data_IF_817619728272
#
_entry.id   IF_817619728272
#
_cell.length_a   1.000
_cell.length_b   1.000
_cell.length_c   1.000
_cell.angle_alpha   90.00
_cell.angle_beta   90.00
_cell.angle_gamma   90.00
#
_symmetry.space_group_name_H-M   'P 1'
#
loop_
_entity.id
_entity.type
_entity.pdbx_description
1 polymer ?
#
# COMPACT_ATOMS: atom_id res chain seq x y z
N UNK A 1 35.80 4.51 -12.24
CA UNK A 1 36.52 6.15 -11.67
C UNK A 1 35.08 6.54 -11.04
N UNK A 2 36.11 7.78 -10.32
CA UNK A 2 34.95 8.75 -9.86
C UNK A 2 33.98 9.39 -10.63
N UNK A 3 32.59 8.76 -10.25
CA UNK A 3 31.44 9.69 -11.21
C UNK A 3 31.08 8.31 -12.13
N UNK A 4 31.53 7.48 -12.31
CA UNK A 4 30.72 6.11 -12.73
C UNK A 4 29.62 5.69 -12.20
N UNK A 5 28.81 5.15 -12.75
CA UNK A 5 27.75 4.84 -12.47
C UNK A 5 27.67 3.21 -12.55
N UNK A 6 27.58 2.67 -10.98
CA UNK A 6 27.50 1.20 -10.64
C UNK A 6 25.96 0.81 -10.69
N UNK A 7 25.76 -0.07 -11.07
CA UNK A 7 24.63 -0.64 -11.45
C UNK A 7 24.74 -2.28 -10.61
N UNK A 8 23.83 -2.86 -9.38
CA UNK A 8 23.19 -4.33 -8.85
C UNK A 8 21.85 -4.69 -8.80
N UNK A 9 21.40 -5.39 -9.47
CA UNK A 9 20.00 -5.71 -9.35
C UNK A 9 19.89 -6.83 -8.00
N UNK A 10 20.81 -7.15 -7.76
CA UNK A 10 21.05 -8.56 -6.69
C UNK A 10 21.40 -7.97 -5.05
N UNK A 11 21.33 -6.49 -4.71
CA UNK A 11 22.30 -5.88 -3.90
C UNK A 11 22.24 -6.36 -2.70
N UNK A 12 21.25 -7.14 -2.04
CA UNK A 12 21.35 -7.82 -0.88
C UNK A 12 21.63 -6.96 0.56
N UNK A 13 22.48 -7.05 0.76
CA UNK A 13 22.69 -6.35 1.98
C UNK A 13 23.27 -4.64 1.94
N UNK A 14 23.37 -4.46 0.60
CA UNK A 14 23.75 -3.41 0.11
C UNK A 14 25.37 -2.96 -0.45
N UNK A 15 26.41 -3.90 0.23
CA UNK A 15 27.45 -3.56 -0.44
C UNK A 15 28.10 -2.99 -1.39
N UNK A 16 27.64 -3.79 -2.42
CA UNK A 16 27.89 -2.52 -4.08
C UNK A 16 27.75 -1.46 -3.72
N UNK A 17 26.40 -0.95 -3.45
CA UNK A 17 26.38 0.65 -3.06
C UNK A 17 26.84 1.06 -1.80
N UNK A 18 27.33 0.59 -0.92
CA UNK A 18 28.32 1.34 0.01
C UNK A 18 29.42 1.48 -0.43
N UNK A 19 30.28 1.11 -1.28
CA UNK A 19 31.65 0.57 -1.35
C UNK A 19 31.46 1.87 -2.50
N UNK A 20 30.20 1.62 -3.66
CA UNK A 20 30.59 3.12 -4.57
C UNK A 20 30.36 4.19 -4.01
N UNK A 21 29.70 4.61 -2.75
CA UNK A 21 29.38 5.89 -2.04
C UNK A 21 30.58 5.95 -1.78
N UNK A 22 31.56 5.28 -1.60
CA UNK A 22 32.65 5.56 -0.82
C UNK A 22 33.54 6.10 -1.72
N UNK A 23 33.52 5.83 -2.68
CA UNK A 23 34.42 5.80 -3.82
C UNK A 23 34.06 6.92 -4.72
N UNK A 24 33.16 7.62 -4.19
CA UNK A 24 32.05 8.68 -5.45
C UNK A 24 32.17 8.28 -6.50
N UNK A 25 31.03 7.41 -6.56
CA UNK A 25 30.56 6.65 -7.69
C UNK A 25 29.31 6.95 -7.49
N UNK A 26 28.60 7.03 -8.88
CA UNK A 26 27.24 6.98 -8.89
C UNK A 26 26.48 5.51 -8.73
N UNK A 27 25.47 5.17 -8.33
CA UNK A 27 24.92 4.13 -8.16
C UNK A 27 23.41 3.92 -8.38
N UNK A 28 22.78 2.54 -8.51
CA UNK A 28 21.56 2.17 -8.67
C UNK A 28 21.59 0.92 -8.50
N UNK A 29 20.88 0.61 -7.31
CA UNK A 29 20.89 -0.85 -6.85
C UNK A 29 19.24 -1.09 -6.71
N UNK A 30 19.15 -2.58 -7.48
CA UNK A 30 17.50 -3.33 -6.64
C UNK A 30 17.45 -4.30 -5.92
N UNK A 31 16.24 -4.30 -5.54
CA UNK A 31 16.52 -6.24 -4.50
C UNK A 31 14.98 -6.62 -4.19
N UNK A 32 14.42 -7.74 -4.64
CA UNK A 32 12.99 -8.14 -4.45
C UNK A 32 12.76 -8.05 -2.79
N UNK A 33 13.84 -7.97 -1.92
CA UNK A 33 13.53 -8.58 -0.50
C UNK A 33 13.57 -7.17 0.20
N UNK A 34 12.33 -7.01 0.89
CA UNK A 34 11.61 -5.60 1.46
C UNK A 34 13.36 -5.65 2.90
N UNK A 35 13.70 -6.73 3.11
CA UNK A 35 14.91 -6.99 4.29
C UNK A 35 16.18 -6.44 3.99
N UNK A 36 16.33 -7.05 2.54
CA UNK A 36 17.77 -5.88 1.83
C UNK A 36 17.77 -5.06 1.49
N UNK A 37 16.52 -3.97 0.88
CA UNK A 37 16.32 -2.84 0.91
C UNK A 37 16.49 -1.79 2.54
N UNK A 38 16.00 -2.57 3.39
CA UNK A 38 16.09 -1.98 5.08
C UNK A 38 17.66 -2.20 5.21
N UNK A 39 18.77 -2.79 4.76
CA UNK A 39 19.62 -3.14 5.15
C UNK A 39 20.32 -2.38 4.40
N UNK A 40 20.13 -2.37 3.43
CA UNK A 40 20.99 -1.48 2.16
C UNK A 40 20.39 -0.25 2.75
N UNK A 41 19.70 0.37 2.91
CA UNK A 41 19.13 2.12 3.49
C UNK A 41 19.98 1.99 4.84
N UNK A 42 20.24 1.30 5.55
CA UNK A 42 20.65 1.62 6.99
C UNK A 42 22.09 1.85 6.59
N UNK A 43 22.50 0.59 6.32
CA UNK A 43 24.32 0.94 5.58
C UNK A 43 24.83 1.75 5.09
N UNK A 44 23.56 2.66 4.26
CA UNK A 44 24.07 3.76 3.54
C UNK A 44 24.34 4.80 4.25
N UNK A 45 22.73 5.25 5.21
CA UNK A 45 23.27 6.43 6.17
C UNK A 45 23.98 6.20 7.09
N UNK A 46 24.86 5.17 7.17
CA UNK A 46 26.41 5.01 8.19
C UNK A 46 27.33 5.38 7.28
N UNK A 47 27.32 4.99 6.09
CA UNK A 47 28.19 5.58 5.37
C UNK A 47 28.51 6.99 4.87
N UNK A 48 27.04 7.45 4.87
CA UNK A 48 26.90 8.85 4.77
C UNK A 48 27.24 9.89 5.94
N UNK A 49 26.76 9.16 7.03
CA UNK A 49 27.57 9.73 8.58
C UNK A 49 29.01 9.71 8.65
N UNK A 50 29.31 8.92 8.20
CA UNK A 50 31.01 8.36 8.11
C UNK A 50 31.45 9.33 7.72
N UNK A 51 30.88 9.82 6.26
CA UNK A 51 31.63 10.40 4.88
C UNK A 51 31.85 12.36 5.44
N UNK A 52 30.52 12.45 6.02
CA UNK A 52 30.07 13.65 6.78
C UNK A 52 30.98 13.93 7.81
N UNK A 53 31.19 13.16 9.05
CA UNK A 53 32.33 13.32 10.47
C UNK A 53 33.77 13.34 9.61
N UNK A 54 34.27 13.17 7.98
CA UNK A 54 35.34 12.87 7.58
C UNK A 54 35.57 14.08 6.51
N UNK A 55 34.29 15.13 6.49
CA UNK A 55 34.40 16.66 5.73
C UNK A 55 34.42 15.99 4.00
N UNK A 56 34.08 14.79 4.10
CA UNK A 56 33.79 14.26 2.29
C UNK A 56 32.36 14.37 1.97
N UNK A 57 32.60 14.84 0.64
CA UNK A 57 31.23 14.48 0.15
C UNK A 57 30.20 13.54 0.05
N UNK A 58 29.35 13.61 0.33
CA UNK A 58 28.12 12.52 -0.05
C UNK A 58 27.08 13.19 -0.62
N UNK A 59 26.27 12.09 -1.71
CA UNK A 59 24.80 12.38 -1.72
C UNK A 59 23.69 11.95 -1.15
N UNK A 60 22.10 12.47 -1.09
CA UNK A 60 21.28 11.91 -0.67
C UNK A 60 21.02 11.09 -1.74
N UNK A 61 20.45 9.73 -1.61
CA UNK A 61 19.72 9.39 -2.12
C UNK A 61 18.43 8.99 -2.16
N UNK A 62 17.87 8.24 -3.08
CA UNK A 62 16.16 7.79 -3.11
C UNK A 62 15.62 6.59 -3.28
N UNK A 63 14.63 5.94 -2.26
CA UNK A 63 14.27 4.68 -2.36
C UNK A 63 12.59 4.64 -2.95
N UNK A 64 12.79 3.95 -4.17
CA UNK A 64 11.55 3.91 -4.98
C UNK A 64 11.16 1.98 -4.81
N UNK A 65 10.19 2.63 -4.88
CA UNK A 65 9.07 0.86 -4.56
C UNK A 65 8.03 0.91 -6.12
N UNK A 66 8.91 0.14 -6.81
CA UNK A 66 7.47 -0.24 -7.94
C UNK A 66 6.03 -0.40 -7.29
N UNK A 67 6.28 -0.70 -6.29
CA UNK A 67 4.58 -0.89 -5.86
C UNK A 67 3.80 -1.72 -6.01
N UNK A 68 3.28 -1.90 -7.43
CA UNK A 68 2.20 -2.64 -7.99
C UNK A 68 2.31 -3.78 -8.72
N UNK A 69 3.47 -4.12 -8.43
CA UNK A 69 3.73 -5.34 -9.20
C UNK A 69 3.63 -6.57 -8.58
N UNK A 70 3.40 -6.62 -7.40
CA UNK A 70 2.70 -7.92 -6.79
C UNK A 70 1.25 -7.48 -7.14
N UNK A 71 0.56 -6.48 -7.24
CA UNK A 71 -0.93 -6.34 -7.65
C UNK A 71 -0.81 -6.67 -9.30
N UNK A 72 -0.39 -6.68 -9.72
CA UNK A 72 -0.55 -6.79 -10.79
C UNK A 72 -0.23 -8.51 -11.42
N UNK A 73 -0.23 -9.62 -10.53
CA UNK A 73 -0.29 -10.56 -11.13
C UNK A 73 -2.07 -11.00 -10.49
N UNK A 74 -2.61 -10.14 -9.92
CA UNK A 74 -4.21 -10.58 -9.90
C UNK A 74 -4.66 -9.99 -10.64
N UNK A 75 -4.25 -8.82 -11.62
CA UNK A 75 -4.81 -7.42 -12.67
C UNK A 75 -4.84 -8.22 -14.33
N UNK A 76 -3.45 -8.52 -14.57
CA UNK A 76 -2.81 -9.56 -15.75
C UNK A 76 -3.56 -10.59 -16.25
N UNK A 77 -4.48 -10.47 -17.46
CA UNK A 77 -4.81 -11.62 -18.47
C UNK A 77 -4.00 -11.68 -19.63
N UNK A 78 -3.27 -12.78 -19.65
CA UNK A 78 -2.47 -13.24 -20.99
C UNK A 78 -3.50 -12.47 -22.35
N UNK A 79 -2.62 -11.55 -23.17
CA UNK A 79 -3.65 -11.02 -24.30
C UNK A 79 -3.61 -11.92 -25.30
N UNK A 80 -3.12 -13.38 -25.40
CA UNK A 80 -3.10 -14.36 -26.09
C UNK A 80 -4.20 -15.07 -25.53
N UNK A 81 -4.58 -15.09 -25.19
CA UNK A 81 -5.90 -16.44 -24.28
C UNK A 81 -6.99 -15.95 -25.00
N UNK A 82 -8.00 -16.57 -25.96
CA UNK A 82 -9.32 -16.57 -25.10
C UNK A 82 -10.14 -16.25 -24.39
N UNK A 83 -11.03 -15.18 -24.99
CA UNK A 83 -11.86 -14.33 -24.26
C UNK A 83 -12.33 -14.86 -22.91
N UNK A 84 -12.93 -15.89 -22.99
CA UNK A 84 -14.05 -17.27 -22.07
C UNK A 84 -12.79 -17.36 -21.25
N UNK A 85 -11.52 -18.00 -21.75
CA UNK A 85 -10.69 -18.16 -21.12
C UNK A 85 -10.12 -17.40 -19.58
N UNK A 86 -9.66 -15.99 -20.64
CA UNK A 86 -9.29 -14.54 -19.84
C UNK A 86 -10.63 -14.09 -18.92
N UNK A 87 -11.64 -14.14 -19.14
CA UNK A 87 -12.64 -13.91 -18.21
C UNK A 87 -12.56 -15.07 -17.23
N UNK A 88 -12.42 -16.18 -17.18
CA UNK A 88 -12.85 -17.11 -15.95
C UNK A 88 -10.85 -16.99 -15.56
N UNK A 89 -10.11 -16.98 -15.84
CA UNK A 89 -8.95 -16.66 -15.20
C UNK A 89 -9.10 -15.20 -14.32
N UNK A 90 -9.71 -14.47 -15.03
CA UNK A 90 -9.61 -13.10 -14.11
C UNK A 90 -10.41 -13.04 -12.62
N UNK A 91 -11.41 -13.78 -13.10
CA UNK A 91 -12.76 -14.45 -11.51
C UNK A 91 -11.89 -14.93 -10.69
N UNK A 92 -10.69 -15.82 -11.09
CA UNK A 92 -9.76 -17.07 -10.13
C UNK A 92 -8.94 -15.67 -9.34
N UNK A 93 -8.34 -14.96 -10.46
CA UNK A 93 -7.21 -14.29 -9.65
C UNK A 93 -8.18 -13.19 -8.60
N UNK A 94 -9.13 -12.97 -8.69
CA UNK A 94 -9.81 -11.99 -7.98
C UNK A 94 -10.32 -12.42 -6.99
N UNK A 95 -10.72 -14.41 -6.76
CA UNK A 95 -11.16 -14.60 -6.14
C UNK A 95 -10.14 -14.71 -5.04
N UNK A 96 -8.84 -15.07 -5.46
CA UNK A 96 -7.41 -15.94 -4.90
C UNK A 96 -7.16 -14.37 -4.29
N UNK A 97 -7.30 -13.48 -4.55
CA UNK A 97 -6.94 -11.75 -4.21
C UNK A 97 -8.06 -11.53 -2.66
N UNK A 98 -8.98 -12.23 -3.09
CA UNK A 98 -10.18 -11.46 -1.87
C UNK A 98 -9.64 -12.50 -1.12
N UNK A 99 -9.54 -13.86 -1.20
CA UNK A 99 -8.85 -14.71 0.27
C UNK A 99 -7.97 -14.51 0.50
N UNK A 100 -6.84 -14.14 0.02
CA UNK A 100 -5.61 -13.23 0.51
C UNK A 100 -5.90 -12.04 1.94
N UNK A 101 -6.90 -11.41 1.32
CA UNK A 101 -6.95 -10.33 2.47
C UNK A 101 -7.82 -10.85 3.24
N UNK A 102 -9.05 -11.41 3.16
CA UNK A 102 -9.98 -12.16 4.37
C UNK A 102 -8.79 -12.93 5.36
N UNK A 103 -8.26 -13.75 4.45
CA UNK A 103 -6.97 -14.61 5.77
C UNK A 103 -6.34 -13.75 6.71
N UNK A 104 -5.56 -12.46 6.02
CA UNK A 104 -4.88 -11.69 6.72
C UNK A 104 -5.55 -10.42 7.73
N UNK A 105 -6.87 -10.32 7.37
CA UNK A 105 -7.74 -9.35 7.74
C UNK A 105 -8.88 -10.27 8.57
N UNK A 106 -8.44 -11.59 9.10
CA UNK A 106 -9.32 -12.59 9.65
C UNK A 106 -10.98 -12.45 9.33
N UNK A 107 -11.19 -12.00 7.90
CA UNK A 107 -12.96 -11.71 8.21
C UNK A 107 -13.50 -12.71 7.00
N UNK A 108 -14.51 -13.27 7.05
CA UNK A 108 -15.45 -14.52 6.76
C UNK A 108 -15.79 -13.81 5.37
N UNK A 109 -16.29 -14.23 4.57
CA UNK A 109 -16.25 -14.44 2.67
C UNK A 109 -18.10 -14.32 2.50
N UNK A 110 -18.85 -13.72 2.73
CA UNK A 110 -20.17 -13.69 2.30
C UNK A 110 -20.87 -13.16 0.73
N UNK A 111 -22.00 -13.77 0.72
CA UNK A 111 -22.54 -13.69 -0.91
C UNK A 111 -24.25 -12.96 -0.87
N UNK A 112 -24.55 -12.52 -1.59
CA UNK A 112 -26.01 -11.82 -2.31
C UNK A 112 -25.34 -10.39 -1.79
N UNK A 113 -24.64 -9.62 -1.88
CA UNK A 113 -24.26 -8.40 -1.65
C UNK A 113 -23.27 -8.05 -2.99
N UNK A 114 -23.82 -6.68 -3.43
CA UNK A 114 -23.23 -6.24 -4.96
C UNK A 114 -21.48 -6.09 -4.30
N UNK A 115 -21.38 -4.99 -3.32
CA UNK A 115 -20.30 -4.30 -2.97
C UNK A 115 -19.89 -4.80 -1.87
N UNK A 116 -20.63 -5.69 -1.35
CA UNK A 116 -19.87 -6.05 0.36
C UNK A 116 -19.53 -7.62 0.07
N UNK A 117 -18.04 -8.10 0.69
CA UNK A 117 -17.64 -8.92 0.06
C UNK A 117 -17.57 -9.91 1.17
N UNK A 118 -17.43 -9.04 2.67
CA UNK A 118 -17.06 -10.25 3.79
C UNK A 118 -17.52 -9.72 4.92
N UNK A 119 -17.64 -10.39 6.25
CA UNK A 119 -17.97 -9.64 7.51
C UNK A 119 -16.32 -10.21 8.62
N UNK A 120 -16.49 -9.06 9.48
CA UNK A 120 -15.26 -9.69 10.50
C UNK A 120 -16.83 -9.31 11.54
N UNK A 121 -16.99 -10.33 12.36
CA UNK A 121 -17.91 -9.78 14.01
C UNK A 121 -18.92 -9.32 13.08
N UNK A 122 -18.93 -8.27 13.64
CA UNK A 122 -20.84 -7.88 13.06
C UNK A 122 -20.56 -6.71 12.23
N UNK A 123 -19.18 -6.38 11.83
CA UNK A 123 -18.91 -5.47 10.81
C UNK A 123 -18.74 -6.18 9.38
N UNK A 124 -19.89 -5.44 8.64
CA UNK A 124 -19.56 -5.83 6.98
C UNK A 124 -18.23 -5.32 6.92
N UNK A 125 -18.01 -6.02 5.42
CA UNK A 125 -16.32 -5.71 4.66
C UNK A 125 -16.44 -5.78 3.45
N UNK A 126 -16.13 -4.19 3.06
CA UNK A 126 -16.06 -4.05 1.57
C UNK A 126 -14.55 -4.02 1.12
N UNK A 127 -14.70 -4.64 -0.49
CA UNK A 127 -13.00 -4.36 -0.80
C UNK A 127 -12.83 -4.08 -2.08
N UNK A 128 -12.10 -2.41 -1.98
CA UNK A 128 -11.60 -2.05 -3.33
C UNK A 128 -11.11 -2.56 -4.59
N UNK A 129 -11.11 -1.58 -5.63
CA UNK A 129 -10.06 -2.00 -6.33
C UNK A 129 -8.39 -2.46 -5.99
N UNK A 130 -8.14 -3.16 -7.12
CA UNK A 130 -6.94 -4.32 -6.42
C UNK A 130 -5.56 -2.73 -7.35
N UNK A 131 -6.41 -2.49 -8.44
CA UNK A 131 -5.54 -1.35 -9.46
C UNK A 131 -5.55 -0.21 -9.68
N UNK A 132 -6.68 0.56 -8.74
CA UNK A 132 -6.94 1.58 -8.60
C UNK A 132 -7.28 2.72 -7.32
N UNK A 133 -7.74 3.27 -6.61
CA UNK A 133 -7.85 4.54 -6.07
C UNK A 133 -9.06 3.79 -5.74
N UNK A 134 -9.86 3.52 -4.32
CA UNK A 134 -10.80 3.85 -4.38
C UNK A 134 -11.82 5.36 -4.48
N UNK A 135 -12.24 4.90 -4.94
CA UNK A 135 -13.18 5.95 -5.55
C UNK A 135 -14.66 6.75 -4.67
N UNK A 136 -14.96 8.04 -4.61
CA UNK A 136 -15.94 8.42 -4.14
C UNK A 136 -17.44 7.39 -4.60
N UNK A 137 -17.54 7.23 -5.84
CA UNK A 137 -18.77 6.14 -6.52
C UNK A 137 -18.97 5.12 -5.86
N UNK A 138 -17.63 4.57 -5.54
CA UNK A 138 -17.64 3.12 -5.27
C UNK A 138 -17.85 3.38 -3.65
N UNK A 139 -17.82 4.35 -2.71
CA UNK A 139 -17.82 4.63 -1.53
C UNK A 139 -19.63 4.39 -1.16
N UNK A 140 -19.93 5.59 -1.99
CA UNK A 140 -21.63 5.88 -2.36
C UNK A 140 -22.22 4.34 -2.51
N UNK A 141 -21.97 3.81 -3.73
CA UNK A 141 -22.71 2.38 -3.59
C UNK A 141 -22.77 1.52 -2.52
N UNK A 142 -21.74 1.92 -1.16
CA UNK A 142 -21.56 0.83 -0.32
C UNK A 142 -22.33 1.41 0.66
N UNK A 143 -22.58 2.54 0.66
CA UNK A 143 -23.08 3.55 1.54
C UNK A 143 -24.70 3.38 1.37
N UNK A 144 -25.12 2.99 -0.43
CA UNK A 144 -26.53 2.62 -0.63
C UNK A 144 -26.91 1.53 -0.71
N UNK A 145 -26.00 0.58 -0.36
CA UNK A 145 -26.38 -1.30 -0.19
C UNK A 145 -26.44 -1.62 1.03
N UNK A 146 -25.77 -0.76 2.06
CA UNK A 146 -25.51 -1.37 3.68
C UNK A 146 -27.22 -0.44 4.42
N UNK A 147 -27.46 0.77 3.55
CA UNK A 147 -28.85 1.60 4.26
C UNK A 147 -29.79 0.55 4.00
N UNK A 148 -30.04 0.13 2.24
CA UNK A 148 -31.01 -0.74 1.99
C UNK A 148 -31.08 -2.20 2.86
N UNK A 149 -29.95 -2.49 3.43
CA UNK A 149 -29.68 -3.88 4.00
C UNK A 149 -30.07 -3.76 5.37
N UNK A 150 -30.26 -2.13 5.77
CA UNK A 150 -29.94 -2.30 7.44
C UNK A 150 -28.48 -2.26 8.20
N UNK A 151 -27.56 -2.25 7.29
CA UNK A 151 -26.28 -2.68 7.98
C UNK A 151 -26.08 -1.28 8.67
N UNK A 152 -25.25 -1.71 10.06
CA UNK A 152 -25.10 -0.05 10.73
C UNK A 152 -23.39 0.04 10.73
N UNK A 153 -22.54 -1.30 10.30
CA UNK A 153 -21.10 -0.92 10.14
C UNK A 153 -20.33 -1.77 9.40
N UNK A 154 -19.69 -0.94 8.47
CA UNK A 154 -19.09 -1.60 7.08
C UNK A 154 -17.75 -0.91 7.49
N UNK A 155 -16.10 -1.90 7.23
CA UNK A 155 -15.36 -1.28 6.97
C UNK A 155 -14.44 -1.40 5.25
N UNK A 156 -14.44 -0.60 4.68
CA UNK A 156 -13.93 -0.17 3.59
C UNK A 156 -12.32 -0.42 3.30
N UNK A 157 -11.79 -1.49 3.06
CA UNK A 157 -10.39 -1.90 2.70
C UNK A 157 -10.39 -1.38 0.91
N UNK A 158 -8.95 -0.51 1.32
CA UNK A 158 -8.11 -0.44 0.05
C UNK A 158 -6.43 -0.13 0.05
N UNK A 159 -6.26 -0.29 -0.71
CA UNK A 159 -4.25 -0.13 -0.93
C UNK A 159 -4.78 1.60 -1.12
N UNK A 160 -5.15 2.58 -2.37
CA UNK A 160 -5.12 3.69 -2.67
C UNK A 160 -6.54 4.41 -2.10
N UNK A 161 -6.60 5.85 -1.96
CA UNK A 161 -7.85 6.48 -1.88
C UNK A 161 -7.83 7.58 -2.68
N UNK A 162 -8.89 7.92 -2.89
CA UNK A 162 -9.37 9.16 -3.85
C UNK A 162 -9.15 10.20 -2.73
N UNK A 163 -8.31 11.71 -3.64
CA UNK A 163 -8.27 12.53 -3.19
C UNK A 163 -9.95 13.21 -2.51
N UNK A 164 -10.05 13.68 -1.59
CA UNK A 164 -11.46 14.53 -0.75
C UNK A 164 -12.15 13.64 -0.55
N UNK A 165 -11.97 11.98 -0.33
CA UNK A 165 -13.20 11.19 0.33
C UNK A 165 -13.39 11.73 1.55
N UNK A 166 -12.26 12.16 2.31
CA UNK A 166 -12.71 12.52 3.58
C UNK A 166 -12.64 13.77 3.92
N UNK A 167 -13.35 14.84 5.09
CA UNK A 167 -13.91 13.96 6.15
C UNK A 167 -15.45 13.54 5.36
N UNK A 168 -16.28 14.26 4.51
CA UNK A 168 -17.40 14.37 3.77
C UNK A 168 -18.30 13.83 4.11
N UNK A 169 -17.70 12.42 3.28
CA UNK A 169 -18.28 11.44 2.89
C UNK A 169 -18.64 10.60 4.44
N UNK A 170 -18.02 10.43 5.05
CA UNK A 170 -17.53 9.78 6.60
C UNK A 170 -18.93 10.09 7.60
N UNK A 171 -18.93 11.72 7.20
CA UNK A 171 -20.25 12.52 8.27
C UNK A 171 -21.14 12.02 7.56
N UNK A 172 -21.53 11.95 6.14
CA UNK A 172 -22.93 11.66 5.52
C UNK A 172 -23.48 10.51 6.20
N UNK A 173 -22.48 9.84 5.81
CA UNK A 173 -22.68 8.18 6.66
C UNK A 173 -23.30 8.26 7.93
N UNK A 174 -22.56 8.89 8.47
CA UNK A 174 -22.82 8.97 10.42
C UNK A 174 -23.94 9.53 10.29
N UNK A 175 -24.59 10.58 9.72
CA UNK A 175 -25.79 11.11 9.89
C UNK A 175 -27.26 10.18 9.34
N UNK A 176 -26.41 9.39 8.60
CA UNK A 176 -27.28 8.26 8.07
C UNK A 176 -27.31 6.92 8.45
N UNK A 177 -27.01 7.21 10.23
CA UNK A 177 -26.57 5.67 11.17
C UNK A 177 -25.61 4.72 10.83
N UNK A 178 -24.83 4.95 9.83
CA UNK A 178 -24.02 4.14 9.45
C UNK A 178 -22.71 4.47 9.49
N UNK A 179 -21.79 3.07 10.41
CA UNK A 179 -20.07 3.74 11.23
C UNK A 179 -19.57 3.28 9.67
N UNK A 180 -18.79 4.01 9.13
CA UNK A 180 -18.23 3.55 8.19
C UNK A 180 -16.73 3.82 8.44
N UNK A 181 -16.12 2.69 8.24
CA UNK A 181 -14.55 3.00 8.57
C UNK A 181 -13.51 2.44 7.22
N UNK A 182 -12.46 3.47 6.99
CA UNK A 182 -11.65 3.39 6.32
C UNK A 182 -10.17 2.44 6.51
N UNK A 183 -10.02 1.40 5.80
CA UNK A 183 -8.80 0.66 6.04
C UNK A 183 -7.57 0.19 5.34
N UNK A 184 -6.39 0.74 5.57
CA UNK A 184 -5.41 0.63 4.63
C UNK A 184 -4.68 -0.66 4.41
N UNK A 185 -4.88 -1.36 3.10
CA UNK A 185 -4.70 -2.97 3.62
C UNK A 185 -3.12 -2.47 2.93
N UNK A 186 -2.43 -3.23 3.67
CA UNK A 186 -0.94 -3.46 3.79
C UNK A 186 0.19 -3.89 2.65
N UNK A 187 1.10 -3.15 1.95
CA UNK A 187 1.70 -4.24 1.07
C UNK A 187 1.99 -5.57 1.64
N UNK A 188 2.27 -5.55 2.92
CA UNK A 188 3.12 -6.96 3.72
C UNK A 188 1.97 -8.30 3.62
N UNK A 189 1.05 -7.81 2.79
CA UNK A 189 -0.18 -9.20 2.34
C UNK A 189 0.43 -9.56 1.76
N UNK A 190 0.93 -9.64 0.42
CA UNK A 190 1.65 -10.18 -0.13
C UNK A 190 3.07 -11.33 0.01
N UNK A 191 3.46 -10.78 1.30
CA UNK A 191 3.63 -11.97 1.98
C UNK A 191 3.27 -13.00 2.91
N UNK A 192 3.37 -14.09 2.46
CA UNK A 192 2.98 -15.58 2.95
C UNK A 192 3.18 -15.78 4.28
N UNK A 193 4.34 -15.51 4.85
CA UNK A 193 5.33 -15.78 6.32
C UNK A 193 4.53 -14.57 6.90
N UNK A 194 4.16 -13.00 6.57
CA UNK A 194 3.42 -12.35 7.61
C UNK A 194 2.59 -12.71 7.73
N UNK A 195 1.64 -12.91 6.69
CA UNK A 195 0.22 -13.72 6.92
C UNK A 195 0.24 -14.58 7.70
N UNK A 196 0.88 -15.53 7.47
CA UNK A 196 0.74 -17.05 8.47
C UNK A 196 1.06 -16.48 9.99
N UNK A 197 2.51 -15.54 10.44
CA UNK A 197 2.43 -15.31 11.59
C UNK A 197 1.60 -14.27 12.15
N UNK A 198 0.79 -13.86 11.54
CA UNK A 198 -0.17 -12.57 12.25
C UNK A 198 0.39 -11.45 11.69
N UNK A 199 1.42 -11.14 11.32
CA UNK A 199 2.46 -9.42 11.24
C UNK A 199 1.30 -8.19 10.49
N UNK A 200 0.59 -8.88 9.34
CA UNK A 200 -0.21 -7.79 8.63
C UNK A 200 -0.80 -7.20 9.60
N UNK A 201 -1.03 -6.10 9.72
CA UNK A 201 -1.40 -4.90 10.39
C UNK A 201 -2.35 -3.95 9.15
N UNK A 202 -3.67 -4.02 9.09
CA UNK A 202 -4.60 -3.02 8.47
C UNK A 202 -4.68 -1.74 9.57
N UNK A 203 -4.27 -0.21 8.93
CA UNK A 203 -4.24 0.67 9.55
C UNK A 203 -5.78 1.54 9.53
N UNK A 204 -6.18 2.53 10.43
CA UNK A 204 -6.74 3.19 10.06
C UNK A 204 -6.35 4.10 9.36
N UNK A 205 -7.39 4.73 8.00
CA UNK A 205 -7.14 5.99 7.46
C UNK A 205 -7.54 7.00 8.27
N UNK A 206 -6.95 7.71 8.82
CA UNK A 206 -7.17 8.71 9.32
C UNK A 206 -7.20 10.31 8.70
N UNK A 207 -8.24 11.38 8.34
CA UNK A 207 -7.44 12.74 8.07
C UNK A 207 -7.02 13.44 8.77
N UNK A 208 -6.34 14.17 8.49
CA UNK A 208 -5.17 15.13 9.32
C UNK A 208 -5.59 16.41 8.44
N UNK A 209 -6.57 17.21 9.48
CA UNK A 209 -6.29 18.66 8.56
C UNK A 209 -5.40 20.12 9.65
N UNK A 210 -4.68 20.70 8.85
CA UNK A 210 -3.83 21.68 9.23
C UNK A 210 -4.21 23.01 8.99
N UNK A 211 -4.46 23.42 10.00
CA UNK A 211 -4.79 24.90 10.12
C UNK A 211 -2.83 25.70 10.07
N UNK A 212 -2.52 26.35 9.54
CA UNK A 212 -0.78 27.10 9.77
C UNK A 212 -1.51 28.25 9.92
N UNK A 213 -0.93 29.13 10.82
CA UNK A 213 -1.49 30.11 11.42
C UNK A 213 0.17 30.52 11.63
N UNK A 214 0.37 31.47 10.16
CA UNK A 214 1.83 32.55 10.34
C UNK A 214 1.97 33.58 11.15
N UNK A 215 2.73 33.20 12.79
CA UNK A 215 2.97 34.05 13.26
C UNK A 215 4.41 34.67 12.83
N UNK A 216 3.92 36.24 12.84
CA UNK A 216 5.11 36.92 12.38
C UNK A 216 6.15 36.94 13.29
N UNK A 217 7.27 35.54 13.23
CA UNK A 217 8.34 35.82 14.35
C UNK A 217 9.48 36.36 13.46
N UNK A 218 9.76 37.87 13.81
CA UNK A 218 11.33 38.06 13.30
C UNK A 218 12.24 37.31 13.63
N UNK A 219 12.79 36.42 12.59
CA UNK A 219 13.61 36.04 12.86
C UNK A 219 15.70 36.63 13.29
N UNK A 220 15.59 36.91 14.58
CA UNK A 220 16.55 37.38 14.89
C UNK A 220 17.74 36.52 15.43
#
# INVERSE_FOLDING_TARGET
EKGDIVLDFFSGSGTTAAVSEKLGRKWICADLGKFAIHTTRKRLIGVQRQLKKEEKSWRSFEVLNLGKYQRQYFIDSDEHENDEIRIKNKEVKIKDFEDLIFEAYKAKRISGFKTLHGSKGEDFVSLGPVNQPLSRNHVEEVIAECIQNNILSVHILGFEYEMGLFPTIQEEARVKGLRLMYKQIPIEIFDKRAVQKGQVLFHDVAYIDFDCKVTDRNLS
#
